data_IF_757827116009
#
_entry.id   IF_757827116009
#
_cell.length_a   1.000
_cell.length_b   1.000
_cell.length_c   1.000
_cell.angle_alpha   90.00
_cell.angle_beta   90.00
_cell.angle_gamma   90.00
#
_symmetry.space_group_name_H-M   'P 1'
#
loop_
_entity.id
_entity.type
_entity.pdbx_description
1 polymer ?
#
# COMPACT_ATOMS: atom_id res chain seq x y z
N UNK A 1 9.33 -27.85 9.18
CA UNK A 1 8.62 -26.87 8.86
C UNK A 1 9.55 -25.83 8.40
N UNK A 2 9.14 -25.01 7.30
CA UNK A 2 10.44 -23.81 6.75
C UNK A 2 9.39 -22.81 7.55
N UNK A 3 10.30 -21.48 7.91
CA UNK A 3 9.88 -20.58 8.51
C UNK A 3 9.64 -19.59 7.41
N UNK A 4 8.04 -19.23 7.46
CA UNK A 4 7.69 -18.25 6.40
C UNK A 4 7.47 -16.73 7.46
N UNK A 5 8.27 -15.07 6.51
CA UNK A 5 8.15 -14.45 7.22
C UNK A 5 7.13 -13.56 5.98
N UNK A 6 6.59 -12.65 6.96
CA UNK A 6 5.73 -11.87 6.70
C UNK A 6 5.86 -10.50 6.90
N UNK A 7 6.06 -9.38 5.87
CA UNK A 7 6.77 -8.02 5.56
C UNK A 7 5.64 -7.03 5.27
N UNK A 8 5.82 -5.72 6.06
CA UNK A 8 4.66 -4.79 5.58
C UNK A 8 5.69 -3.74 4.26
N UNK A 9 5.50 -3.08 3.72
CA UNK A 9 5.95 -2.01 3.39
C UNK A 9 6.60 -0.98 3.52
N UNK A 10 5.15 -0.40 3.74
CA UNK A 10 5.45 1.04 3.93
C UNK A 10 5.86 1.71 5.46
N UNK A 11 6.99 2.19 6.05
CA UNK A 11 7.37 2.39 6.78
C UNK A 11 7.70 1.31 8.10
N UNK A 12 8.03 0.39 6.60
CA UNK A 12 9.02 -1.11 6.98
C UNK A 12 9.92 -1.30 6.31
N UNK A 13 9.90 -1.36 5.10
CA UNK A 13 11.03 -1.60 4.22
C UNK A 13 11.80 -0.14 3.65
N UNK A 14 10.86 1.07 3.52
CA UNK A 14 11.35 2.34 3.62
C UNK A 14 10.46 3.35 3.83
N UNK A 15 11.34 4.70 4.55
CA UNK A 15 10.56 5.75 4.62
C UNK A 15 9.63 6.03 3.61
N UNK A 16 8.18 5.75 4.01
CA UNK A 16 6.93 6.50 3.27
C UNK A 16 6.30 7.81 3.85
N UNK A 17 6.93 8.08 4.90
CA UNK A 17 6.56 8.97 5.67
C UNK A 17 6.67 10.83 5.32
N UNK A 18 7.66 10.48 4.81
CA UNK A 18 8.88 11.86 5.17
C UNK A 18 8.39 12.16 3.30
N UNK A 19 8.01 11.51 2.43
CA UNK A 19 8.03 12.36 1.06
C UNK A 19 6.83 11.43 0.33
N UNK A 20 6.03 10.33 0.03
CA UNK A 20 5.52 9.79 -0.11
C UNK A 20 3.70 10.05 0.21
N UNK A 21 3.57 10.00 1.46
CA UNK A 21 2.30 9.93 1.83
C UNK A 21 2.14 11.16 2.10
N UNK A 22 2.76 12.42 1.93
CA UNK A 22 2.08 13.94 1.91
C UNK A 22 1.66 14.00 -0.10
N UNK A 23 2.43 13.49 -0.83
CA UNK A 23 2.09 13.77 -2.36
C UNK A 23 0.91 12.70 -2.12
N UNK A 24 0.85 11.24 -1.92
CA UNK A 24 -0.20 11.03 -2.34
C UNK A 24 -1.58 11.02 -1.13
N UNK A 25 -1.40 11.61 -0.22
CA UNK A 25 -2.60 12.54 0.10
C UNK A 25 -2.99 13.55 -0.65
N UNK A 26 -1.67 14.41 -1.10
CA UNK A 26 -2.15 15.57 -1.74
C UNK A 26 -3.34 15.14 -3.14
N UNK A 27 -2.99 13.83 -3.77
CA UNK A 27 -3.63 13.05 -5.01
C UNK A 27 -4.85 12.82 -4.34
N UNK A 28 -4.86 12.13 -3.45
CA UNK A 28 -5.95 12.19 -3.11
C UNK A 28 -6.89 13.24 -2.75
N UNK A 29 -6.91 13.95 -2.11
CA UNK A 29 -7.70 15.17 -2.17
C UNK A 29 -8.03 16.03 -3.40
N UNK A 30 -6.98 15.62 -4.26
CA UNK A 30 -7.37 16.50 -5.63
C UNK A 30 -8.23 15.53 -6.29
N UNK A 31 -8.11 14.32 -6.39
CA UNK A 31 -9.03 13.48 -6.92
C UNK A 31 -10.70 13.15 -6.06
N UNK A 32 -10.22 13.30 -4.70
CA UNK A 32 -11.90 13.70 -4.19
C UNK A 32 -12.46 14.39 -4.28
N UNK A 33 -12.07 15.30 -4.12
CA UNK A 33 -11.97 17.23 -4.65
C UNK A 33 -12.81 16.96 -6.09
N UNK A 34 -11.89 16.49 -7.36
CA UNK A 34 -12.61 16.54 -8.98
C UNK A 34 -13.81 15.25 -9.13
N UNK A 35 -14.18 14.21 -8.57
CA UNK A 35 -15.18 13.04 -8.41
C UNK A 35 -16.09 13.89 -7.67
N UNK A 36 -16.31 14.26 -6.71
CA UNK A 36 -17.44 14.45 -6.12
C UNK A 36 -17.61 15.86 -6.33
N UNK A 37 -17.30 16.91 -6.93
CA UNK A 37 -17.07 18.20 -7.14
C UNK A 37 -17.33 19.15 -6.02
N UNK A 38 -16.42 18.97 -4.51
CA UNK A 38 -16.08 19.21 -3.67
C UNK A 38 -14.99 19.99 -3.28
N UNK A 39 -15.23 21.35 -2.21
CA UNK A 39 -13.73 21.90 -1.98
C UNK A 39 -12.84 21.06 -2.06
N UNK A 40 -11.16 21.29 -2.24
CA UNK A 40 -9.87 20.34 -1.74
C UNK A 40 -10.01 20.06 -0.37
N UNK A 41 -10.51 21.00 1.19
CA UNK A 41 -10.79 20.96 1.81
C UNK A 41 -11.88 20.21 2.67
N UNK A 42 -12.69 20.39 2.32
CA UNK A 42 -14.10 19.07 2.45
C UNK A 42 -13.42 18.27 1.82
N UNK A 43 -12.80 17.70 0.79
CA UNK A 43 -12.22 16.44 0.44
C UNK A 43 -11.07 16.03 1.22
N UNK A 44 -10.07 17.14 2.24
CA UNK A 44 -9.09 16.72 3.18
C UNK A 44 -9.82 15.65 4.15
N UNK A 45 -11.06 16.44 4.74
CA UNK A 45 -11.91 16.23 5.66
C UNK A 45 -12.10 14.69 5.58
N UNK A 46 -12.88 15.05 4.36
CA UNK A 46 -13.52 12.99 4.00
C UNK A 46 -12.77 12.02 3.79
N UNK A 47 -11.23 12.03 3.46
CA UNK A 47 -10.39 11.57 3.35
C UNK A 47 -9.89 10.95 4.64
N UNK A 48 -10.06 12.13 5.53
CA UNK A 48 -9.64 11.88 6.99
C UNK A 48 -10.73 10.84 7.87
N UNK A 49 -11.66 11.25 7.55
CA UNK A 49 -12.67 10.83 8.40
C UNK A 49 -13.08 9.06 7.64
N UNK A 50 -12.80 8.82 6.17
CA UNK A 50 -12.63 7.63 6.03
C UNK A 50 -11.27 6.89 6.21
N UNK A 51 -10.34 7.56 6.72
CA UNK A 51 -9.19 6.53 7.29
C UNK A 51 -9.28 6.41 8.50
N UNK A 52 -10.39 7.27 9.44
CA UNK A 52 -10.85 6.81 10.59
C UNK A 52 -11.55 5.98 11.02
N UNK A 53 -12.77 5.86 9.85
CA UNK A 53 -13.93 4.94 10.30
C UNK A 53 -13.42 3.24 9.67
N UNK A 54 -12.80 3.73 8.42
CA UNK A 54 -12.92 2.29 7.70
C UNK A 54 -11.34 1.72 7.51
N UNK A 55 -10.45 2.17 8.49
CA UNK A 55 -8.83 1.94 8.12
C UNK A 55 -8.11 2.43 7.09
N UNK A 56 -8.91 2.92 5.66
CA UNK A 56 -8.70 3.09 4.63
C UNK A 56 -9.59 3.79 3.97
N UNK A 57 -9.24 5.32 3.38
CA UNK A 57 -9.67 6.08 2.43
C UNK A 57 -10.67 5.36 1.53
N UNK A 58 -9.59 4.88 0.73
CA UNK A 58 -10.53 3.79 -0.11
C UNK A 58 -11.73 2.87 0.11
N UNK A 59 -11.82 2.32 1.24
CA UNK A 59 -12.91 1.65 1.38
C UNK A 59 -13.92 2.38 1.74
N UNK A 60 -14.41 3.87 2.23
CA UNK A 60 -14.80 4.93 2.30
C UNK A 60 -15.87 5.14 1.14
N UNK A 61 -14.19 5.77 -0.01
CA UNK A 61 -15.04 6.15 -1.15
C UNK A 61 -15.89 5.17 -2.02
N UNK A 62 -15.13 3.77 -2.00
CA UNK A 62 -16.16 2.61 -2.46
C UNK A 62 -17.41 2.50 -2.06
N UNK A 63 -17.25 2.30 -0.75
CA UNK A 63 -18.41 2.23 0.26
C UNK A 63 -19.61 3.07 -0.14
N UNK A 64 -19.23 4.56 -0.30
CA UNK A 64 -20.09 5.80 -0.72
C UNK A 64 -20.88 6.29 -1.63
N UNK A 65 -19.37 5.90 -2.66
CA UNK A 65 -19.81 6.77 -4.01
C UNK A 65 -19.20 5.89 -4.74
N UNK A 66 -19.25 4.60 -4.65
CA UNK A 66 -18.92 3.52 -5.70
C UNK A 66 -18.00 4.05 -6.53
N UNK A 67 -17.10 4.17 -6.48
CA UNK A 67 -15.56 4.85 -7.37
C UNK A 67 -14.91 3.51 -7.52
N UNK A 68 -14.10 3.58 -8.86
CA UNK A 68 -13.63 2.52 -9.29
C UNK A 68 -12.42 2.29 -8.73
N UNK A 69 -11.59 1.29 -8.00
CA UNK A 69 -10.95 1.20 -7.25
C UNK A 69 -9.48 1.67 -7.47
N UNK A 70 -9.06 0.91 -8.94
CA UNK A 70 -8.19 0.81 -9.78
C UNK A 70 -8.02 2.30 -10.46
N UNK A 71 -8.73 2.98 -10.64
CA UNK A 71 -8.98 4.61 -11.23
C UNK A 71 -8.56 5.44 -9.96
N UNK A 72 -8.54 5.17 -8.35
CA UNK A 72 -8.51 5.87 -7.66
C UNK A 72 -6.74 5.58 -7.27
N UNK A 73 -6.62 4.47 -7.34
CA UNK A 73 -5.23 3.60 -6.69
C UNK A 73 -4.18 4.46 -7.79
N UNK A 74 -4.93 4.37 -9.81
CA UNK A 74 -3.54 4.55 -10.59
C UNK A 74 -3.44 6.26 -10.13
N UNK A 75 -4.38 7.46 -10.26
CA UNK A 75 -4.43 8.47 -9.82
C UNK A 75 -3.47 9.25 -9.33
N UNK A 76 -3.64 8.32 -7.82
CA UNK A 76 -2.92 8.44 -6.58
C UNK A 76 -1.83 8.24 -5.94
N UNK A 77 -1.13 6.84 -7.10
CA UNK A 77 -0.04 6.64 -6.33
C UNK A 77 0.86 6.87 -7.67
N UNK A 78 0.31 6.66 -8.90
CA UNK A 78 1.30 6.91 -9.81
C UNK A 78 2.74 8.36 -10.01
N UNK A 79 3.38 8.49 -8.82
CA UNK A 79 3.70 9.37 -8.39
C UNK A 79 5.59 9.55 -10.04
N UNK A 80 5.33 10.80 -10.42
CA UNK A 80 6.67 11.27 -10.74
C UNK A 80 7.72 11.57 -9.52
N UNK A 81 8.71 11.29 -11.06
CA UNK A 81 10.22 11.26 -10.03
C UNK A 81 10.21 9.97 -8.83
N UNK A 82 9.71 9.36 -8.65
CA UNK A 82 9.37 8.31 -7.86
C UNK A 82 10.71 7.41 -7.42
N UNK A 83 11.78 7.79 -7.88
CA UNK A 83 13.06 6.81 -7.62
C UNK A 83 13.88 8.05 -6.79
N UNK A 84 13.75 9.39 -6.88
CA UNK A 84 13.62 10.43 -5.57
C UNK A 84 13.12 10.23 -4.39
N UNK A 85 11.88 9.79 -4.46
CA UNK A 85 10.94 9.57 -3.56
C UNK A 85 11.50 8.52 -2.59
N UNK A 86 11.71 7.14 -2.92
CA UNK A 86 11.88 6.01 -2.33
C UNK A 86 13.56 6.23 -1.30
N UNK A 87 13.29 6.04 -0.24
CA UNK A 87 14.29 5.96 0.79
C UNK A 87 14.19 4.48 1.80
N UNK A 88 15.15 3.62 1.09
CA UNK A 88 14.65 2.52 1.74
C UNK A 88 16.02 2.51 3.52
N UNK A 89 15.74 1.66 3.73
CA UNK A 89 15.86 0.99 5.49
C UNK A 89 17.59 0.93 5.22
N UNK A 90 18.29 1.66 6.34
CA UNK A 90 19.72 1.64 6.34
C UNK A 90 19.91 0.09 6.05
N UNK A 91 20.59 -0.31 5.50
CA UNK A 91 21.39 -1.54 5.25
C UNK A 91 19.80 -2.80 5.07
N UNK A 92 18.91 -2.47 4.19
CA UNK A 92 17.60 -3.60 4.16
C UNK A 92 18.03 -4.59 3.34
N UNK A 93 19.23 -4.02 2.33
CA UNK A 93 19.37 -5.65 1.35
C UNK A 93 20.42 -6.40 2.37
N UNK A 94 20.89 -6.26 2.93
CA UNK A 94 22.11 -7.01 3.95
C UNK A 94 21.12 -7.95 4.98
N UNK A 95 20.21 -7.19 5.50
CA UNK A 95 18.77 -7.85 6.79
C UNK A 95 18.17 -8.89 6.26
N UNK A 96 17.31 -8.10 5.08
CA UNK A 96 16.64 -9.18 4.23
C UNK A 96 17.39 -10.46 3.73
N UNK A 97 18.90 -10.46 2.98
CA UNK A 97 19.82 -11.82 2.83
C UNK A 97 19.75 -12.78 3.92
N UNK A 98 20.16 -12.30 4.90
CA UNK A 98 20.25 -12.91 6.55
C UNK A 98 19.50 -14.09 7.05
N UNK A 99 18.05 -13.29 6.64
CA UNK A 99 17.04 -14.05 6.76
C UNK A 99 16.47 -15.21 5.87
N UNK A 100 16.64 -16.40 6.36
CA UNK A 100 16.10 -17.80 6.29
C UNK A 100 14.64 -18.29 6.06
N UNK A 101 14.03 -18.85 5.07
CA UNK A 101 12.96 -19.44 4.93
C UNK A 101 12.24 -18.38 3.93
N UNK A 102 10.94 -18.58 3.68
CA UNK A 102 10.03 -17.83 2.84
C UNK A 102 9.51 -16.58 2.99
N UNK A 103 9.43 -15.58 2.27
CA UNK A 103 9.67 -14.18 2.60
C UNK A 103 8.11 -13.43 1.67
N UNK A 104 7.50 -12.97 2.05
CA UNK A 104 6.31 -12.42 1.51
C UNK A 104 6.01 -11.31 1.78
N UNK A 105 5.37 -10.42 0.98
CA UNK A 105 5.21 -8.93 1.37
C UNK A 105 3.46 -8.90 1.17
N UNK A 106 3.08 -8.61 2.65
CA UNK A 106 1.76 -8.21 2.73
C UNK A 106 1.76 -6.60 2.87
N UNK A 107 0.99 -5.92 2.22
CA UNK A 107 0.83 -4.73 2.02
C UNK A 107 -0.74 -4.20 2.02
N UNK A 108 -1.11 -2.91 2.08
CA UNK A 108 -2.19 -2.00 2.01
C UNK A 108 -1.93 -1.03 0.40
N UNK A 109 -0.66 -1.31 0.09
CA UNK A 109 -0.32 -0.28 -0.77
C UNK A 109 -0.84 -1.02 -2.19
N UNK A 110 -0.90 -0.36 -3.57
CA UNK A 110 -1.42 -0.81 -4.53
C UNK A 110 0.12 -1.55 -5.61
N UNK A 111 -0.37 -2.18 -6.35
CA UNK A 111 0.47 -3.33 -6.72
C UNK A 111 2.05 -2.72 -7.58
N UNK A 112 1.81 -1.93 -8.17
CA UNK A 112 2.82 -1.12 -9.53
C UNK A 112 3.67 -0.22 -8.14
N UNK A 113 2.57 0.08 -7.40
CA UNK A 113 3.73 0.91 -6.53
C UNK A 113 4.28 0.39 -5.69
N UNK A 114 3.51 -0.94 -5.19
CA UNK A 114 4.88 -2.23 -4.29
C UNK A 114 6.14 -2.19 -5.07
N UNK A 115 5.60 -2.52 -6.25
CA UNK A 115 6.78 -3.26 -7.23
C UNK A 115 8.02 -2.38 -7.60
N UNK A 116 7.58 -1.22 -7.94
CA UNK A 116 8.14 0.11 -8.17
C UNK A 116 9.88 0.18 -6.70
N UNK A 117 8.96 0.56 -5.93
CA UNK A 117 9.78 0.35 -4.24
C UNK A 117 10.72 -0.93 -3.87
N UNK A 118 9.94 -1.90 -4.28
CA UNK A 118 10.88 -3.01 -3.96
C UNK A 118 12.27 -3.37 -4.86
N UNK A 119 11.96 -2.88 -6.45
CA UNK A 119 13.05 -2.92 -7.61
C UNK A 119 13.87 -1.91 -7.23
N UNK A 120 13.50 -0.42 -6.72
CA UNK A 120 14.45 0.82 -6.31
C UNK A 120 15.36 0.31 -5.43
N UNK A 121 14.90 -0.34 -4.50
CA UNK A 121 15.24 -0.60 -2.76
C UNK A 121 16.13 -1.83 -3.09
N UNK A 122 16.36 -2.29 -4.52
CA UNK A 122 16.93 -3.78 -4.84
C UNK A 122 16.77 -5.03 -4.04
N UNK A 123 15.84 -5.21 -3.72
CA UNK A 123 15.28 -6.38 -2.91
C UNK A 123 13.93 -6.99 -3.45
N UNK A 124 13.61 -6.55 -4.89
CA UNK A 124 12.66 -7.26 -4.87
C UNK A 124 12.30 -8.75 -5.38
N UNK A 125 13.82 -9.58 -5.74
CA UNK A 125 14.04 -10.87 -6.15
C UNK A 125 14.09 -11.75 -5.23
N UNK A 126 14.24 -10.80 -3.70
CA UNK A 126 14.40 -11.01 -2.58
C UNK A 126 13.09 -11.93 -1.63
N UNK A 127 11.97 -11.66 -2.25
CA UNK A 127 10.67 -12.20 -1.95
C UNK A 127 9.98 -13.07 -2.56
N UNK A 128 9.94 -13.86 -1.98
CA UNK A 128 8.79 -15.06 -3.17
C UNK A 128 7.66 -14.59 -3.24
N UNK A 129 6.77 -14.11 -2.74
CA UNK A 129 5.71 -13.19 -3.22
C UNK A 129 5.24 -12.23 -2.79
N UNK A 130 4.32 -11.35 -3.20
CA UNK A 130 3.61 -9.95 -3.31
C UNK A 130 2.42 -10.22 -2.90
N UNK A 131 1.56 -9.69 -1.99
CA UNK A 131 0.70 -9.35 -1.51
C UNK A 131 -0.24 -7.95 -1.52
N UNK A 132 -0.98 -7.62 -2.10
CA UNK A 132 -1.55 -6.10 -2.31
C UNK A 132 -2.61 -5.51 -1.98
N UNK A 133 -2.97 -4.75 -1.93
CA UNK A 133 -4.95 -4.17 -1.40
C UNK A 133 -5.64 -4.80 -2.75
N UNK A 134 -5.07 -5.42 -4.14
CA UNK A 134 -5.66 -5.86 -5.20
C UNK A 134 -5.99 -7.16 -4.97
N UNK A 135 -4.91 -8.02 -4.49
CA UNK A 135 -5.43 -9.16 -4.16
C UNK A 135 -6.47 -9.51 -2.70
N UNK A 136 -6.60 -8.78 -1.88
CA UNK A 136 -7.69 -8.59 -1.04
C UNK A 136 -9.19 -8.14 -1.39
N UNK A 137 -8.78 -8.08 -2.66
CA UNK A 137 -10.22 -7.41 -3.04
C UNK A 137 -10.85 -6.01 -2.55
N UNK A 138 -9.71 -5.21 -2.36
CA UNK A 138 -9.40 -4.04 -1.53
C UNK A 138 -9.96 -3.96 -0.42
N UNK A 139 -9.75 -4.75 0.46
CA UNK A 139 -10.18 -4.74 2.17
C UNK A 139 -8.79 -4.66 2.96
N UNK A 140 -8.71 -3.39 3.58
CA UNK A 140 -7.07 -3.36 3.52
C UNK A 140 -7.07 -4.39 5.06
N UNK A 141 -5.47 -4.43 5.53
CA UNK A 141 -5.07 -4.64 6.74
C UNK A 141 -5.73 -3.71 8.22
N UNK A 142 -6.10 -3.98 9.23
CA UNK A 142 -5.77 -5.07 9.59
C UNK A 142 -7.59 -6.33 9.43
N UNK A 143 -7.72 -5.94 8.65
CA UNK A 143 -9.27 -6.72 8.57
C UNK A 143 -9.39 -8.22 8.25
N UNK A 144 -9.60 -8.85 9.29
CA UNK A 144 -9.92 -10.90 9.10
C UNK A 144 -9.97 -11.31 8.02
N UNK A 145 -10.88 -10.63 7.06
CA UNK A 145 -11.28 -11.31 5.42
C UNK A 145 -9.91 -11.20 4.87
N UNK A 146 -9.21 -9.79 5.07
CA UNK A 146 -7.77 -9.89 4.14
C UNK A 146 -6.68 -10.88 4.72
N UNK A 147 -6.88 -10.92 5.96
CA UNK A 147 -5.96 -11.77 6.33
C UNK A 147 -6.63 -13.33 5.92
N UNK A 148 -7.81 -13.90 5.88
CA UNK A 148 -8.15 -15.03 5.45
C UNK A 148 -8.02 -15.16 3.84
N UNK A 149 -7.96 -13.91 3.10
CA UNK A 149 -7.34 -14.24 1.61
C UNK A 149 -5.60 -14.62 1.43
N UNK A 150 -5.63 -13.71 2.02
CA UNK A 150 -3.58 -13.99 2.20
C UNK A 150 -3.21 -15.42 2.69
N UNK A 151 -3.77 -15.79 3.86
CA UNK A 151 -2.97 -17.09 4.35
C UNK A 151 -3.74 -18.47 3.63
N UNK A 152 -5.20 -18.14 2.60
CA UNK A 152 -5.40 -19.37 2.04
C UNK A 152 -4.57 -18.82 0.87
N UNK A 153 -4.23 -18.21 0.09
CA UNK A 153 -3.53 -17.77 -1.19
C UNK A 153 -2.18 -18.31 -1.00
N UNK A 154 -1.40 -18.22 0.04
CA UNK A 154 0.09 -18.88 0.04
C UNK A 154 0.15 -19.96 1.21
N UNK A 155 -0.94 -20.69 1.23
CA UNK A 155 -1.32 -22.05 2.11
C UNK A 155 -0.46 -21.90 3.37
N UNK A 156 -0.80 -20.67 4.11
CA UNK A 156 -0.56 -20.53 5.17
C UNK A 156 -1.01 -21.06 6.43
N UNK A 157 -0.53 -21.59 7.26
CA UNK A 157 -1.36 -22.23 8.65
C UNK A 157 -1.01 -21.28 10.09
#
# INVERSE_FOLDING_TARGET
MSTTWIFDLDNTLHDAESKIFPLVNTRMNEYISSYLDISIEDASELRQSYWDTYGATLKGLIKHHNINPIDFLAATHDLQDFNDLVTPEINLKETISKIKGRKIIYTNAPKNYTHRILKISKVYEMFDEVFTIEDSDFIPKPNQASMAFFLKKYNIK
#
